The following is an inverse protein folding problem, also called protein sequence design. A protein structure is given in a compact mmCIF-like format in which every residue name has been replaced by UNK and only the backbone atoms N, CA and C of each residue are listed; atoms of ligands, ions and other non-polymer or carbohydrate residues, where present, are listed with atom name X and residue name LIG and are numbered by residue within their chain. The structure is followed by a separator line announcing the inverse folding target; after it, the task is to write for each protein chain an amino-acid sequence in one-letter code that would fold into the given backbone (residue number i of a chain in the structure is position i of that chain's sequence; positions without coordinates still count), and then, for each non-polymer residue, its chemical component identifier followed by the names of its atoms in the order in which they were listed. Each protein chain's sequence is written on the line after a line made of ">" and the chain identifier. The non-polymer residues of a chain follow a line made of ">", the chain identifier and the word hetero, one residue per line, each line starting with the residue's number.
data_IF_164282366841
#
_entry.id   IF_164282366841
#
_cell.length_a   1.000
_cell.length_b   1.000
_cell.length_c   1.000
_cell.angle_alpha   90.00
_cell.angle_beta   90.00
_cell.angle_gamma   90.00
#
_symmetry.space_group_name_H-M   'P 1'
#
loop_
_entity.id
_entity.type
_entity.pdbx_description
1 polymer ?
#
# COMPACT_ATOMS: atom_id res chain seq x y z
N UNK A 1 -8.40 -12.17 -14.80
CA UNK A 1 -8.09 -12.29 -13.46
C UNK A 1 -7.17 -11.20 -12.80
N UNK A 2 -7.48 -10.15 -12.88
CA UNK A 2 -6.34 -9.09 -12.34
C UNK A 2 -6.87 -8.37 -11.67
N UNK A 3 -8.00 -8.20 -10.96
CA UNK A 3 -9.11 -7.62 -9.75
C UNK A 3 -8.65 -7.68 -8.62
N UNK A 4 -8.58 -8.95 -8.54
CA UNK A 4 -7.63 -9.80 -6.28
C UNK A 4 -6.61 -9.17 -6.20
N UNK A 5 -5.46 -9.17 -6.84
CA UNK A 5 -4.55 -8.94 -6.32
C UNK A 5 -4.04 -6.87 -6.72
N UNK A 6 -4.70 -6.18 -6.58
CA UNK A 6 -4.11 -5.16 -7.25
C UNK A 6 -3.55 -4.38 -5.76
N UNK A 7 -3.90 -4.42 -4.70
CA UNK A 7 -3.38 -3.66 -2.97
C UNK A 7 -1.98 -4.50 -2.79
N UNK A 8 -2.38 -5.95 -3.02
CA UNK A 8 -1.01 -6.39 -2.95
C UNK A 8 -0.15 -5.81 -3.55
N UNK A 9 -0.24 -6.02 -5.23
CA UNK A 9 0.91 -5.04 -5.99
C UNK A 9 1.24 -3.96 -5.70
N UNK A 10 0.57 -3.29 -5.01
CA UNK A 10 0.64 -1.24 -5.01
C UNK A 10 1.73 -1.42 -3.52
N UNK A 11 1.45 -2.17 -2.85
CA UNK A 11 1.97 -2.59 -1.32
C UNK A 11 3.76 -3.38 -1.64
N UNK A 12 3.72 -3.91 -2.52
CA UNK A 12 5.04 -4.71 -3.08
C UNK A 12 5.86 -3.60 -3.57
N UNK A 13 5.34 -2.46 -3.82
CA UNK A 13 5.90 -2.10 -5.16
C UNK A 13 6.29 -0.65 -4.10
N UNK A 14 6.02 -0.36 -3.19
CA UNK A 14 5.96 0.77 -2.00
C UNK A 14 7.34 -0.13 -1.57
N UNK A 15 6.90 -1.21 -0.44
CA UNK A 15 8.25 -2.01 0.01
C UNK A 15 9.32 -1.86 -1.26
N UNK A 16 9.05 -2.21 -2.00
CA UNK A 16 10.14 -2.54 -3.04
C UNK A 16 11.15 -1.33 -3.44
N UNK A 17 10.89 -0.29 -3.37
CA UNK A 17 11.43 1.20 -3.92
C UNK A 17 11.23 1.85 -2.38
N UNK A 18 11.26 1.35 -0.81
CA UNK A 18 10.55 1.82 0.28
C UNK A 18 10.87 3.19 0.32
N UNK A 19 9.51 3.23 -0.15
CA UNK A 19 8.93 4.65 -0.13
C UNK A 19 7.23 4.29 -0.47
N UNK A 20 6.69 4.89 0.41
CA UNK A 20 4.76 5.31 0.15
C UNK A 20 5.04 6.29 -0.23
N UNK A 21 4.80 6.65 -2.03
CA UNK A 21 4.39 7.36 -2.53
C UNK A 21 2.66 8.28 -2.38
N UNK A 22 2.83 9.28 -2.49
CA UNK A 22 1.12 9.85 -3.06
C UNK A 22 0.43 8.97 -3.82
N UNK A 23 1.09 8.95 -4.81
CA UNK A 23 0.22 8.24 -6.21
C UNK A 23 0.18 6.53 -5.48
N UNK A 24 0.95 5.89 -4.87
CA UNK A 24 0.81 4.87 -4.12
C UNK A 24 -0.26 4.19 -3.23
N UNK A 25 -0.20 5.98 -2.13
CA UNK A 25 -1.09 5.92 -1.08
C UNK A 25 -2.39 5.86 -1.97
N UNK A 26 -2.31 6.82 -3.15
CA UNK A 26 -4.02 7.16 -3.72
C UNK A 26 -4.31 5.95 -4.22
N UNK A 27 -3.67 4.97 -5.25
CA UNK A 27 -3.77 3.89 -5.40
C UNK A 27 -4.63 2.97 -5.00
N UNK A 28 -3.99 2.86 -3.30
CA UNK A 28 -4.17 1.77 -2.37
C UNK A 28 -5.41 2.13 -1.71
N UNK A 29 -5.99 3.20 -1.56
CA UNK A 29 -6.85 3.68 -0.97
C UNK A 29 -8.60 4.08 -2.22
N UNK A 30 -7.79 3.87 -3.16
CA UNK A 30 -9.04 4.20 -4.20
C UNK A 30 -9.45 2.67 -4.13
N UNK A 31 -8.29 1.63 -4.60
CA UNK A 31 -8.77 0.22 -3.89
C UNK A 31 -9.91 -0.45 -3.13
N UNK A 32 -9.22 -0.03 -1.34
CA UNK A 32 -9.59 -0.40 -1.11
C UNK A 32 -11.22 0.34 -1.30
N UNK A 33 -11.52 1.46 -1.30
CA UNK A 33 -13.02 2.51 -1.57
C UNK A 33 -13.49 1.66 -2.39
N UNK A 34 -12.84 1.01 -3.40
CA UNK A 34 -13.45 0.18 -4.48
C UNK A 34 -14.01 -1.16 -4.40
N UNK A 35 -13.41 -2.41 -3.44
CA UNK A 35 -13.25 -3.28 -2.67
C UNK A 35 -14.47 -3.23 -2.06
N UNK A 36 -14.59 -2.22 -0.83
CA UNK A 36 -15.36 -2.57 0.48
C UNK A 36 -15.24 -3.42 1.45
N UNK A 37 -14.59 -4.17 1.10
CA UNK A 37 -13.87 -5.45 1.65
C UNK A 37 -12.31 -5.82 1.61
N UNK A 38 -11.37 -6.11 2.60
CA UNK A 38 -10.62 -6.40 2.19
C UNK A 38 -10.18 -8.22 2.88
N UNK A 39 -9.56 -8.71 1.79
CA UNK A 39 -8.99 -10.25 2.15
C UNK A 39 -7.61 -10.27 2.90
N UNK A 40 -7.79 -11.51 3.91
CA UNK A 40 -6.61 -11.81 4.87
C UNK A 40 -5.49 -11.20 3.86
N UNK A 41 -5.17 -12.18 2.71
CA UNK A 41 -3.86 -11.53 2.59
C UNK A 41 -3.36 -10.06 2.09
N UNK A 42 -4.47 -9.28 2.18
CA UNK A 42 -4.30 -8.10 1.09
C UNK A 42 -4.03 -6.96 2.60
N UNK A 43 -4.72 -7.67 3.63
CA UNK A 43 -4.32 -7.03 5.20
C UNK A 43 -3.02 -6.90 5.61
N UNK A 44 -2.86 -8.54 5.58
CA UNK A 44 -1.75 -8.69 6.23
C UNK A 44 -0.22 -8.10 5.14
N UNK A 45 -0.60 -7.80 3.86
CA UNK A 45 0.18 -6.91 2.95
C UNK A 45 0.24 -5.27 3.96
N UNK A 46 -1.12 -4.75 4.00
CA UNK A 46 -0.88 -3.21 4.49
C UNK A 46 -0.16 -3.52 5.97
N UNK A 47 -0.61 -4.35 6.96
CA UNK A 47 -0.13 -4.54 8.00
C UNK A 47 1.56 -4.53 7.82
N UNK A 48 2.33 -5.06 7.31
CA UNK A 48 3.70 -5.28 6.78
C UNK A 48 3.70 -3.65 5.97
N UNK A 49 3.25 -3.12 5.29
CA UNK A 49 3.64 -2.36 5.33
C UNK A 49 3.82 -1.44 6.41
N UNK A 50 2.98 -1.11 7.10
CA UNK A 50 2.72 -0.06 8.33
C UNK A 50 3.80 -0.64 9.10
N UNK A 51 4.50 -1.74 9.61
CA UNK A 51 5.71 -2.30 10.31
C UNK A 51 6.51 -1.68 9.87
N UNK A 52 6.49 -1.77 8.41
CA UNK A 52 7.99 -1.59 8.20
C UNK A 52 8.20 0.77 8.30
N UNK A 53 7.25 0.67 7.59
CA UNK A 53 6.53 2.20 7.73
C UNK A 53 7.37 2.65 9.53
N UNK A 54 6.45 2.14 10.48
CA UNK A 54 7.09 2.63 11.57
C UNK A 54 8.20 2.32 12.61
N UNK A 55 8.85 1.18 11.91
CA UNK A 55 10.12 1.33 11.95
C UNK A 55 11.06 1.90 11.22
N UNK A 56 10.71 2.85 9.84
CA UNK A 56 11.55 3.88 9.53
C UNK A 56 12.32 3.07 8.38
N UNK A 57 11.62 1.80 8.14
CA UNK A 57 12.78 1.33 6.84
C UNK A 57 11.83 2.00 5.58
N UNK A 58 10.63 2.45 5.41
CA UNK A 58 9.31 2.78 4.21
C UNK A 58 9.91 4.52 4.83
N UNK A 59 10.44 5.05 4.23
CA UNK A 59 9.92 6.72 4.31
C UNK A 59 8.28 6.79 3.67
N UNK A 60 7.60 7.68 4.02
CA UNK A 60 6.13 8.36 4.11
C UNK A 60 6.59 9.37 2.82
N UNK A 61 6.87 9.81 2.00
CA UNK A 61 7.08 10.75 1.12
C UNK A 61 6.06 11.90 0.59
N UNK A 62 5.62 12.68 1.80
CA UNK A 62 4.60 13.56 1.60
C UNK A 62 4.45 14.22 -0.08
N UNK A 63 3.27 14.75 -0.28
CA UNK A 63 2.76 15.77 -1.25
C UNK A 63 3.60 16.95 -0.95
N UNK A 64 4.38 17.54 -1.91
CA UNK A 64 4.94 19.09 -2.09
C UNK A 64 3.51 19.68 -2.11
N UNK A 65 3.07 20.31 -0.83
CA UNK A 65 1.64 21.83 -1.28
C UNK A 65 1.49 22.59 -2.40
#
# INVERSE_FOLDING_TARGET
>A
MKATAAIRHLVEKALYIKRLTPDLENEINNELTRLGYISDVDYEALELLMDEMDRGRIELVASPY
#
